data_IF_500826455081
#
_entry.id   IF_500826455081
#
_cell.length_a   1.000
_cell.length_b   1.000
_cell.length_c   1.000
_cell.angle_alpha   90.00
_cell.angle_beta   90.00
_cell.angle_gamma   90.00
#
_symmetry.space_group_name_H-M   'P 1'
#
loop_
_entity.id
_entity.type
_entity.pdbx_description
1 polymer ?
#
# COMPACT_ATOMS: atom_id res chain seq x y z
N UNK A 1 -1.11 -1.22 -2.08
CA UNK A 1 0.01 -0.47 -2.41
C UNK A 1 1.80 -1.15 -2.39
N UNK A 2 2.34 -1.26 -3.57
CA UNK A 2 3.68 -1.68 -3.23
C UNK A 2 4.74 -1.40 -4.25
N UNK A 3 5.83 -2.41 -3.95
CA UNK A 3 7.17 -2.53 -4.81
C UNK A 3 6.71 -3.74 -6.31
N UNK A 4 6.73 -3.33 -6.93
CA UNK A 4 6.45 -3.96 -8.37
C UNK A 4 8.22 -4.24 -8.81
N UNK A 5 8.40 -5.67 -8.71
CA UNK A 5 9.87 -5.99 -9.30
C UNK A 5 9.85 -6.70 -11.22
N UNK A 6 9.84 -6.85 -11.88
CA UNK A 6 9.36 -7.36 -12.90
C UNK A 6 8.26 -7.78 -13.15
N UNK A 7 6.70 -6.71 -12.83
CA UNK A 7 6.15 -6.75 -13.39
C UNK A 7 5.06 -7.93 -12.01
N UNK A 8 6.45 -8.28 -11.08
CA UNK A 8 5.87 -8.95 -9.30
C UNK A 8 5.33 -8.05 -8.55
N UNK A 9 4.28 -8.39 -7.78
CA UNK A 9 4.29 -7.65 -6.38
C UNK A 9 5.67 -8.47 -5.48
N UNK A 10 6.23 -7.23 -4.80
CA UNK A 10 7.30 -7.95 -4.01
C UNK A 10 6.78 -7.77 -2.87
N UNK A 11 6.66 -6.89 -2.06
CA UNK A 11 6.07 -5.80 -1.30
C UNK A 11 5.08 -4.91 -1.09
N UNK A 12 3.94 -4.50 -0.17
CA UNK A 12 2.97 -3.66 -0.11
C UNK A 12 2.08 -4.64 0.80
N UNK A 13 0.72 -3.12 1.00
CA UNK A 13 -0.12 -3.10 1.61
C UNK A 13 -1.12 -4.04 1.00
N UNK A 14 -2.28 -5.01 1.31
CA UNK A 14 -2.89 -5.42 1.63
C UNK A 14 -4.29 -4.67 2.27
N UNK A 15 -5.57 -4.53 1.58
CA UNK A 15 -7.50 -4.60 2.55
C UNK A 15 -7.65 -6.11 3.01
N UNK A 16 -7.43 -6.10 3.68
CA UNK A 16 -8.59 -7.03 4.71
C UNK A 16 -9.62 -6.62 4.69
N UNK A 17 -10.30 -7.56 5.62
CA UNK A 17 -11.82 -7.13 6.02
C UNK A 17 -11.52 -6.14 7.46
N UNK A 18 -10.28 -6.28 8.32
CA UNK A 18 -10.25 -5.92 9.33
C UNK A 18 -9.56 -4.31 9.26
N UNK A 19 -9.06 -3.96 8.17
CA UNK A 19 -7.75 -2.90 7.84
C UNK A 19 -7.05 -3.13 6.84
N UNK A 20 -5.78 -2.50 6.71
CA UNK A 20 -4.35 -2.69 6.16
C UNK A 20 -3.91 -3.37 6.53
N UNK A 21 -2.85 -4.35 5.75
CA UNK A 21 -2.00 -5.45 6.24
C UNK A 21 -1.07 -5.08 5.73
N UNK A 22 0.36 -5.49 6.54
CA UNK A 22 1.42 -5.33 5.55
C UNK A 22 2.11 -6.70 5.19
N UNK A 23 2.18 -6.88 4.16
CA UNK A 23 2.81 -7.69 3.11
C UNK A 23 4.56 -7.99 2.84
N UNK A 24 4.87 -8.41 3.03
CA UNK A 24 6.69 -8.22 3.16
C UNK A 24 6.79 -9.23 1.63
N UNK A 25 6.30 -10.08 1.50
CA UNK A 25 6.59 -10.89 0.07
C UNK A 25 4.95 -11.69 -0.49
N UNK A 26 5.30 -11.66 -1.52
CA UNK A 26 4.25 -12.42 -2.21
C UNK A 26 4.97 -13.23 -2.87
N UNK A 27 4.51 -14.82 -2.70
CA UNK A 27 4.87 -16.10 -3.10
C UNK A 27 4.97 -16.39 -4.83
N UNK A 28 5.28 -17.43 -4.86
CA UNK A 28 5.50 -17.72 -6.79
C UNK A 28 3.49 -17.79 -7.18
N UNK A 29 2.95 -18.23 -6.38
CA UNK A 29 1.76 -18.12 -6.25
C UNK A 29 0.75 -16.82 -6.06
N UNK A 30 1.65 -15.59 -5.59
CA UNK A 30 0.96 -14.38 -5.43
C UNK A 30 0.13 -14.51 -4.45
N UNK A 31 0.43 -15.24 -2.70
CA UNK A 31 0.25 -15.90 -1.72
C UNK A 31 0.92 -14.86 -1.25
N UNK A 32 -0.17 -13.65 -0.41
CA UNK A 32 0.39 -12.68 0.87
C UNK A 32 1.06 -13.74 1.49
N UNK A 33 2.82 -13.00 1.96
CA UNK A 33 3.76 -14.22 3.03
C UNK A 33 3.53 -13.00 3.62
N UNK A 34 3.21 -13.15 4.83
CA UNK A 34 3.44 -12.05 6.63
C UNK A 34 4.19 -12.71 7.02
N UNK A 35 5.49 -12.20 7.26
CA UNK A 35 6.52 -13.38 8.39
C UNK A 35 6.00 -13.05 9.73
N UNK A 36 6.07 -14.09 10.03
CA UNK A 36 5.08 -14.48 11.70
C UNK A 36 5.74 -13.32 12.79
N UNK A 37 6.91 -12.18 12.52
CA UNK A 37 7.22 -11.48 13.52
C UNK A 37 7.66 -10.15 12.68
N UNK A 38 6.63 -8.89 12.12
CA UNK A 38 7.35 -7.98 11.78
C UNK A 38 8.38 -6.89 12.80
N UNK A 39 9.70 -6.60 12.88
CA UNK A 39 9.85 -5.76 13.45
C UNK A 39 8.97 -4.46 13.21
N UNK A 40 8.42 -3.67 14.41
CA UNK A 40 7.36 -2.41 13.94
C UNK A 40 7.64 -1.07 12.88
N UNK A 41 9.24 -1.32 13.22
CA UNK A 41 9.59 -0.49 12.10
C UNK A 41 9.63 -1.19 10.55
N UNK A 42 9.77 -1.86 10.52
CA UNK A 42 9.63 -2.29 8.85
C UNK A 42 7.91 -2.49 8.42
N UNK A 43 7.10 -2.69 9.59
CA UNK A 43 5.85 -2.46 8.97
C UNK A 43 5.49 -1.07 8.32
N UNK A 44 6.18 -0.40 10.13
CA UNK A 44 5.85 1.63 9.70
C UNK A 44 6.51 1.66 7.86
N UNK A 45 7.24 1.56 8.12
CA UNK A 45 8.08 1.87 6.14
C UNK A 45 7.26 1.63 5.68
N UNK A 46 6.56 -0.05 4.99
CA UNK A 46 5.75 0.01 4.41
C UNK A 46 4.20 0.78 4.43
N UNK A 47 4.05 1.41 5.55
CA UNK A 47 2.58 2.07 5.79
C UNK A 47 2.79 3.56 5.39
N UNK A 48 3.88 4.18 5.33
CA UNK A 48 4.79 5.20 4.86
C UNK A 48 4.65 5.03 3.29
N UNK A 49 5.68 3.70 2.87
CA UNK A 49 5.33 3.60 1.67
C UNK A 49 4.36 3.59 0.64
N UNK A 50 3.42 2.61 1.13
CA UNK A 50 1.70 2.83 0.71
C UNK A 50 1.33 4.20 0.43
N UNK A 51 1.16 4.90 1.63
CA UNK A 51 0.66 6.31 1.26
C UNK A 51 1.61 7.31 0.30
N UNK A 52 3.10 7.17 0.43
CA UNK A 52 3.28 8.09 -0.58
C UNK A 52 3.31 7.56 -1.93
N UNK A 53 3.12 6.14 -2.07
CA UNK A 53 2.32 5.51 -3.27
C UNK A 53 1.05 6.12 -3.73
N UNK A 54 0.32 6.11 -2.89
CA UNK A 54 -1.45 6.68 -3.01
C UNK A 54 -1.57 8.16 -3.62
N UNK A 55 -0.68 8.84 -2.90
CA UNK A 55 -0.50 10.28 -3.17
C UNK A 55 0.24 10.26 -4.55
N UNK A 56 1.32 9.95 -4.53
CA UNK A 56 2.05 9.69 -5.94
C UNK A 56 1.05 9.60 -7.42
N UNK A 57 0.22 8.35 -6.96
CA UNK A 57 -0.58 7.70 -7.90
C UNK A 57 -2.29 8.91 -7.83
N UNK A 58 -2.40 9.48 -7.03
CA UNK A 58 -3.22 10.41 -7.11
C UNK A 58 -3.12 11.89 -7.74
N UNK A 59 -1.84 12.57 -7.53
CA UNK A 59 -1.34 13.54 -8.07
C UNK A 59 -1.33 12.88 -10.22
N UNK A 60 -0.94 11.94 -9.90
CA UNK A 60 -0.70 11.46 -11.94
C UNK A 60 -2.03 11.66 -12.18
N UNK A 61 -2.89 11.07 -11.68
CA UNK A 61 -4.22 11.32 -11.95
C UNK A 61 -4.69 12.66 -12.53
N UNK A 62 -4.71 13.21 -11.48
CA UNK A 62 -5.23 15.13 -11.08
C UNK A 62 -4.36 15.62 -12.49
N UNK A 63 -2.86 15.42 -12.45
CA UNK A 63 -2.60 16.02 -13.72
C UNK A 63 -3.01 15.30 -15.15
N UNK A 64 -3.60 14.40 -15.17
CA UNK A 64 -4.42 13.89 -16.54
C UNK A 64 -5.78 14.34 -16.58
N UNK A 65 -6.26 15.18 -15.76
CA UNK A 65 -7.93 15.49 -15.63
C UNK A 65 -8.56 14.68 -15.13
N UNK A 66 -8.65 13.44 -14.57
CA UNK A 66 -9.15 12.51 -13.84
C UNK A 66 -9.31 12.92 -12.11
N UNK A 67 -9.93 13.44 -11.85
CA UNK A 67 -10.59 14.24 -10.73
C UNK A 67 -10.90 13.20 -9.80
N UNK A 68 -12.29 12.16 -10.66
CA UNK A 68 -12.57 11.16 -9.46
C UNK A 68 -11.33 9.90 -9.37
N UNK A 69 -10.61 9.73 -9.90
CA UNK A 69 -9.74 8.84 -9.37
C UNK A 69 -8.49 9.50 -8.51
N UNK A 70 -8.30 10.73 -9.09
CA UNK A 70 -7.41 11.34 -7.97
C UNK A 70 -8.02 11.73 -6.75
N UNK A 71 -9.39 12.01 -6.16
CA UNK A 71 -9.97 12.14 -4.79
C UNK A 71 -9.68 10.74 -4.09
N UNK A 72 -10.46 9.51 -5.27
CA UNK A 72 -10.44 8.42 -4.84
C UNK A 72 -9.02 7.77 -4.30
N UNK A 73 -7.62 8.08 -4.83
CA UNK A 73 -6.49 7.80 -4.18
C UNK A 73 -5.82 8.68 -3.14
N UNK A 74 -6.22 9.99 -3.20
CA UNK A 74 -5.86 10.69 -1.53
C UNK A 74 -7.07 10.30 -0.63
N UNK A 75 -8.35 9.72 -1.05
CA UNK A 75 -9.08 9.40 0.32
C UNK A 75 -8.30 7.89 1.02
N UNK A 76 -7.72 7.02 -0.34
CA UNK A 76 -6.99 5.93 0.22
C UNK A 76 -5.68 6.09 0.91
N UNK A 77 -4.84 7.16 0.50
CA UNK A 77 -3.58 7.81 1.23
C UNK A 77 -3.89 8.17 2.59
N UNK A 78 -5.27 8.40 3.03
CA UNK A 78 -5.95 9.11 4.09
C UNK A 78 -6.42 7.80 5.57
N UNK A 79 -6.83 6.92 4.89
CA UNK A 79 -7.47 5.59 5.36
C UNK A 79 -6.27 4.57 5.46
N UNK A 80 -5.07 4.44 4.55
CA UNK A 80 -3.88 3.88 5.11
C UNK A 80 -3.27 4.56 6.40
N UNK A 81 -2.88 5.79 6.24
CA UNK A 81 -2.28 6.37 7.53
C UNK A 81 -2.89 6.50 8.51
N UNK A 82 -4.62 6.38 8.69
CA UNK A 82 -5.25 6.54 9.44
C UNK A 82 -5.49 4.91 10.07
N UNK A 83 -5.21 4.01 9.30
CA UNK A 83 -4.88 2.54 9.67
C UNK A 83 -4.49 1.85 10.01
N UNK A 84 -2.81 2.42 10.62
CA UNK A 84 -1.92 1.88 10.96
C UNK A 84 -2.13 1.44 12.38
N UNK A 85 -1.81 -0.21 13.04
CA UNK A 85 -1.71 -0.52 14.54
C UNK A 85 -0.71 0.25 15.31
N UNK A 86 -1.01 1.10 16.17
CA UNK A 86 0.23 1.24 17.08
C UNK A 86 1.33 0.06 17.85
#
# INVERSE_FOLDING_TARGET
MGEVRAGRPVRGLIKAINGWYPVARFDARMTAVNPRSWAPRQAHDLYVLAVKSAEATGRRFATAGNLGSARYYQRLARQIAEGEPE
#
